data_IF_510709590443
#
_entry.id   IF_510709590443
#
_cell.length_a   1.000
_cell.length_b   1.000
_cell.length_c   1.000
_cell.angle_alpha   90.00
_cell.angle_beta   90.00
_cell.angle_gamma   90.00
#
_symmetry.space_group_name_H-M   'P 1'
#
loop_
_entity.id
_entity.type
_entity.pdbx_description
1 polymer ?
#
# COMPACT_ATOMS: atom_id res chain seq x y z
N UNK A 1 8.22 3.50 4.27
CA UNK A 1 7.83 4.72 5.09
C UNK A 1 7.51 6.16 3.64
N UNK A 2 6.87 6.94 3.40
CA UNK A 2 6.70 7.62 2.80
C UNK A 2 7.49 8.63 2.69
N UNK A 3 8.48 8.60 1.62
CA UNK A 3 8.76 10.54 1.68
C UNK A 3 8.50 11.76 1.10
N UNK A 4 6.95 11.67 0.79
CA UNK A 4 6.42 12.99 0.34
C UNK A 4 4.71 12.24 0.81
N UNK A 5 4.59 12.42 2.27
CA UNK A 5 3.83 12.19 2.87
C UNK A 5 2.88 13.93 3.34
N UNK A 6 3.27 14.45 2.73
CA UNK A 6 2.70 15.73 3.29
C UNK A 6 2.24 16.28 4.58
N UNK A 7 0.98 16.36 5.12
CA UNK A 7 0.77 16.78 6.50
C UNK A 7 0.23 15.42 7.12
N UNK A 8 0.44 14.37 5.76
CA UNK A 8 -0.01 12.75 6.93
C UNK A 8 -0.95 12.10 5.60
N UNK A 9 -0.86 10.78 5.76
CA UNK A 9 -1.61 9.74 4.64
C UNK A 9 -2.90 10.02 4.84
N UNK A 10 -4.08 9.52 4.18
CA UNK A 10 -5.55 9.23 4.42
C UNK A 10 -6.02 7.86 3.24
N UNK A 11 -7.14 7.91 4.12
CA UNK A 11 -7.86 7.01 3.24
C UNK A 11 -8.93 7.83 2.11
N UNK A 12 -8.90 8.04 0.83
CA UNK A 12 -9.69 9.00 0.36
C UNK A 12 -10.99 9.22 0.60
N UNK A 13 -11.51 7.55 0.64
CA UNK A 13 -13.08 6.93 0.60
C UNK A 13 -13.48 6.61 1.87
N UNK A 14 -12.62 6.75 2.95
CA UNK A 14 -12.81 6.20 4.56
C UNK A 14 -12.92 4.40 4.50
N UNK A 15 -12.80 4.09 3.11
CA UNK A 15 -12.47 2.52 4.17
C UNK A 15 -11.19 1.89 3.97
N UNK A 16 -10.99 0.38 3.99
CA UNK A 16 -9.67 0.23 4.08
C UNK A 16 -8.90 0.57 2.87
N UNK A 17 -7.33 0.05 3.21
CA UNK A 17 -6.75 0.44 2.30
C UNK A 17 -6.69 -0.41 1.27
N UNK A 18 -6.60 -0.10 -0.09
CA UNK A 18 -7.26 -1.20 -1.43
C UNK A 18 -5.98 -1.55 -2.35
N UNK A 19 -5.54 -2.48 -3.30
CA UNK A 19 -4.64 -2.40 -4.55
C UNK A 19 -3.43 -2.36 -4.00
N UNK A 20 -3.06 -2.95 -2.55
CA UNK A 20 -1.98 -3.71 -1.87
C UNK A 20 -1.89 -5.20 -1.91
N UNK A 21 -0.48 -5.50 -2.35
CA UNK A 21 0.04 -6.47 -2.80
C UNK A 21 0.94 -6.70 -2.28
N UNK A 22 1.69 -8.37 -1.44
CA UNK A 22 2.43 -8.14 -1.06
C UNK A 22 3.12 -9.89 -1.37
N UNK A 23 4.63 -10.54 -1.44
CA UNK A 23 5.40 -11.07 -1.22
C UNK A 23 6.25 -11.59 -0.44
N UNK A 24 6.17 -12.96 -0.43
CA UNK A 24 7.61 -13.39 0.26
C UNK A 24 8.38 -13.43 -0.63
N UNK A 25 9.71 -14.25 0.13
CA UNK A 25 11.19 -14.66 -0.95
C UNK A 25 10.64 -15.81 -2.41
N UNK A 26 9.60 -16.26 -2.40
CA UNK A 26 9.17 -16.93 -3.50
C UNK A 26 8.83 -16.20 -4.70
N UNK A 27 8.35 -14.64 -4.85
CA UNK A 27 7.88 -13.36 -5.32
C UNK A 27 6.20 -13.88 -5.85
N UNK A 28 5.88 -14.73 -5.03
CA UNK A 28 4.11 -15.19 -5.39
C UNK A 28 3.35 -13.67 -4.47
N UNK A 29 2.77 -13.06 -5.28
CA UNK A 29 2.16 -12.11 -4.63
C UNK A 29 0.55 -12.27 -4.36
N UNK A 30 0.00 -11.91 -3.05
CA UNK A 30 -1.16 -12.35 -2.64
C UNK A 30 -1.55 -10.75 -2.05
N UNK A 31 -3.08 -10.23 -2.55
CA UNK A 31 -3.56 -9.46 -2.00
C UNK A 31 -3.59 -9.49 -0.58
N UNK A 32 -3.08 -8.18 -0.11
CA UNK A 32 -3.04 -7.41 1.30
C UNK A 32 -3.86 -6.93 2.38
N UNK A 33 -3.69 -6.70 3.53
CA UNK A 33 -4.31 -5.93 3.99
C UNK A 33 -3.42 -4.77 4.69
N UNK A 34 -3.95 -3.98 4.68
CA UNK A 34 -3.22 -1.97 4.97
C UNK A 34 -3.80 -1.72 5.43
N UNK A 35 -3.21 -0.89 6.45
CA UNK A 35 -3.71 0.39 7.13
C UNK A 35 -2.63 1.58 7.57
N UNK A 36 -3.33 2.68 7.76
CA UNK A 36 -2.22 3.81 8.19
C UNK A 36 -2.10 3.84 9.81
N UNK A 37 -0.85 3.93 10.06
CA UNK A 37 -0.49 3.57 10.94
C UNK A 37 0.88 4.93 11.85
N UNK A 38 0.72 6.00 10.99
CA UNK A 38 1.39 7.15 11.68
C UNK A 38 2.08 8.10 10.73
N UNK A 39 1.37 9.18 10.62
CA UNK A 39 1.63 10.03 9.30
C UNK A 39 2.30 9.70 8.12
N UNK A 40 3.29 9.51 7.97
CA UNK A 40 3.92 8.76 6.81
C UNK A 40 3.85 7.29 7.01
N UNK A 41 3.46 6.17 7.59
CA UNK A 41 3.84 5.08 7.61
C UNK A 41 2.45 4.29 7.14
N UNK A 42 2.36 3.01 6.53
CA UNK A 42 1.29 2.09 6.53
C UNK A 42 1.85 0.83 6.82
N UNK A 43 0.92 0.16 7.66
CA UNK A 43 1.55 -1.73 7.58
C UNK A 43 0.83 -2.28 6.58
N UNK A 44 1.23 -2.93 6.06
CA UNK A 44 0.98 -4.09 5.39
C UNK A 44 0.76 -5.73 5.75
N UNK A 45 0.54 -6.32 5.75
CA UNK A 45 -0.03 -7.74 6.34
C UNK A 45 -0.71 -8.82 5.24
N UNK A 46 -0.42 -10.10 5.76
CA UNK A 46 -1.61 -11.12 5.03
C UNK A 46 -0.95 -12.30 5.32
N UNK A 47 -1.79 -13.13 6.46
CA UNK A 47 -2.04 -14.24 6.82
C UNK A 47 -0.80 -15.46 5.95
N UNK A 48 -0.95 -15.54 4.82
CA UNK A 48 -0.14 -15.75 3.64
C UNK A 48 0.84 -15.66 3.56
N UNK A 49 1.45 -14.30 4.10
CA UNK A 49 2.54 -14.19 3.36
C UNK A 49 3.54 -13.38 5.08
N UNK A 50 3.75 -14.52 5.89
CA UNK A 50 4.37 -14.24 7.20
C UNK A 50 5.30 -13.54 7.15
N UNK A 51 6.57 -13.79 6.11
CA UNK A 51 7.77 -12.42 6.02
C UNK A 51 7.78 -12.23 4.77
N UNK A 52 6.63 -10.76 4.49
CA UNK A 52 6.82 -10.01 3.40
C UNK A 52 8.35 -9.71 3.27
N UNK A 53 8.81 -9.39 1.66
CA UNK A 53 9.96 -8.96 1.46
C UNK A 53 9.54 -7.97 0.28
N UNK A 54 8.32 -8.50 -0.25
CA UNK A 54 7.90 -7.53 -1.44
C UNK A 54 6.90 -6.78 -1.53
N UNK A 55 5.94 -5.08 -1.38
CA UNK A 55 5.22 -5.01 -1.88
C UNK A 55 4.85 -4.32 -2.99
N UNK A 56 3.60 -3.98 -3.55
CA UNK A 56 3.35 -3.10 -5.12
C UNK A 56 2.16 -2.77 -4.62
N UNK A 57 1.46 -1.37 -4.89
CA UNK A 57 0.78 -0.70 -4.58
C UNK A 57 -0.26 0.08 -6.09
N UNK A 58 -1.08 -0.22 -6.55
CA UNK A 58 -2.05 0.04 -8.00
C UNK A 58 -1.29 -1.05 -9.26
N UNK A 59 -0.92 -2.17 -8.63
CA UNK A 59 0.13 -2.46 -10.16
C UNK A 59 -0.78 -3.54 -10.97
N UNK A 60 -2.28 -3.36 -10.24
CA UNK A 60 -2.78 -4.18 -11.68
C UNK A 60 -3.18 -3.79 -12.78
N UNK A 61 -3.56 -4.62 -13.92
CA UNK A 61 -3.76 -4.11 -15.24
C UNK A 61 -4.71 -3.08 -15.38
N UNK A 62 -5.37 -2.96 -14.34
CA UNK A 62 -6.85 -1.93 -14.03
C UNK A 62 -7.20 -1.70 -12.79
N UNK A 63 -6.51 -0.81 -11.90
CA UNK A 63 -6.78 -0.72 -10.59
C UNK A 63 -7.62 -0.30 -10.24
N UNK A 64 -8.71 -0.61 -10.00
CA UNK A 64 -10.27 -0.72 -9.57
C UNK A 64 -10.65 0.93 -8.69
N UNK A 65 -9.73 0.88 -7.58
CA UNK A 65 -9.86 1.90 -6.65
C UNK A 65 -8.68 1.83 -5.83
N UNK A 66 -7.66 2.15 -6.17
CA UNK A 66 -6.21 3.08 -5.56
C UNK A 66 -6.49 4.02 -4.81
N UNK A 67 -7.25 3.87 -3.04
CA UNK A 67 -7.59 4.77 -2.22
C UNK A 67 -6.21 5.44 -1.25
N UNK A 68 -4.88 5.37 -1.35
CA UNK A 68 -4.06 5.79 -0.90
C UNK A 68 -3.66 7.37 -0.72
N UNK A 69 -3.80 8.69 -0.53
CA UNK A 69 -3.78 9.75 -0.59
C UNK A 69 -2.69 10.23 0.53
N UNK A 70 -2.35 11.55 0.63
CA UNK A 70 -2.05 12.78 1.42
C UNK A 70 -3.47 13.41 1.77
N UNK A 71 -2.99 14.17 3.01
CA UNK A 71 -4.16 15.42 3.23
C UNK A 71 -4.29 16.57 2.18
N UNK A 72 -3.43 16.50 1.61
CA UNK A 72 -3.42 17.98 0.26
C UNK A 72 -4.56 16.97 -0.51
N UNK A 73 -5.11 15.94 -0.73
CA UNK A 73 -5.72 15.35 -1.02
C UNK A 73 -5.18 15.25 -2.69
N UNK A 74 -3.69 14.80 -2.75
CA UNK A 74 -2.78 14.04 -3.81
C UNK A 74 -2.82 12.67 -3.81
N UNK A 75 -2.86 11.54 -4.44
CA UNK A 75 -2.73 10.02 -4.65
C UNK A 75 -1.51 10.05 -4.47
N UNK A 76 -1.31 8.60 -3.98
CA UNK A 76 0.24 8.04 -3.91
C UNK A 76 0.48 7.69 -5.60
N UNK A 77 1.58 7.42 -5.66
CA UNK A 77 2.54 7.07 -6.97
C UNK A 77 1.85 5.51 -6.86
N UNK A 78 1.90 4.84 -8.05
CA UNK A 78 1.93 3.49 -7.89
C UNK A 78 3.80 2.89 -7.71
N UNK A 79 3.75 2.15 -6.98
CA UNK A 79 4.86 2.14 -6.18
C UNK A 79 5.54 0.31 -6.41
N UNK A 80 6.04 0.17 -6.05
CA UNK A 80 6.94 -0.96 -5.55
C UNK A 80 8.09 -1.36 -4.47
N UNK A 81 8.51 -2.14 -3.67
CA UNK A 81 9.32 -2.42 -2.73
C UNK A 81 10.49 -3.71 -3.09
N UNK A 82 11.47 -3.56 -2.72
CA UNK A 82 12.26 -4.76 -2.51
C UNK A 82 13.15 -5.32 -4.34
N UNK A 83 14.44 -5.03 -4.37
CA UNK A 83 14.86 -5.46 -5.33
C UNK A 83 15.38 -7.25 -5.63
#
# INVERSE_FOLDING_TARGET
>A
DFEHAGSGLINIDGEELSEIAIAGENKEFVWAKARIIDHNKIEVWSDDVPEPKYTRYAWADNPVNPNLYNKEGLPASPFRTGE
#
